data_IF_057663417303
#
_entry.id   IF_057663417303
#
_cell.length_a   1.000
_cell.length_b   1.000
_cell.length_c   1.000
_cell.angle_alpha   90.00
_cell.angle_beta   90.00
_cell.angle_gamma   90.00
#
_symmetry.space_group_name_H-M   'P 1'
#
loop_
_entity.id
_entity.type
_entity.pdbx_description
1 polymer ?
#
# COMPACT_ATOMS: atom_id res chain seq x y z
N UNK A 1 -36.10 4.56 22.51
CA UNK A 1 -34.49 4.81 22.55
C UNK A 1 -32.97 2.97 22.44
N UNK A 2 -33.92 2.72 23.32
CA UNK A 2 -32.76 1.39 24.13
C UNK A 2 -33.28 0.25 22.39
N UNK A 3 -34.02 0.24 22.28
CA UNK A 3 -34.57 -0.97 21.02
C UNK A 3 -33.76 -0.65 20.04
N UNK A 4 -33.76 0.28 19.48
CA UNK A 4 -33.48 1.04 18.04
C UNK A 4 -31.85 0.92 18.67
N UNK A 5 -31.50 0.94 19.26
CA UNK A 5 -29.81 0.81 19.78
C UNK A 5 -29.33 -0.68 19.56
N UNK A 6 -30.23 -1.09 20.23
CA UNK A 6 -30.02 -2.71 19.97
C UNK A 6 -30.14 -3.37 18.42
N UNK A 7 -30.75 -2.67 17.95
CA UNK A 7 -31.58 -3.35 16.94
C UNK A 7 -29.90 -3.10 15.67
N UNK A 8 -29.71 -2.05 16.05
CA UNK A 8 -28.55 -1.30 15.04
C UNK A 8 -27.19 -2.19 15.70
N UNK A 9 -27.09 -2.60 16.74
CA UNK A 9 -25.66 -3.29 16.89
C UNK A 9 -26.04 -4.73 16.39
N UNK A 10 -27.10 -5.14 16.62
CA UNK A 10 -27.50 -6.88 15.88
C UNK A 10 -26.97 -6.74 14.04
N UNK A 11 -27.46 -5.31 13.82
CA UNK A 11 -27.49 -5.08 12.44
C UNK A 11 -26.55 -4.93 11.85
N UNK A 12 -25.39 -4.01 12.84
CA UNK A 12 -23.60 -4.24 12.62
C UNK A 12 -23.24 -5.46 12.81
N UNK A 13 -23.54 -6.07 14.15
CA UNK A 13 -22.99 -7.34 13.62
C UNK A 13 -23.33 -8.27 13.17
N UNK A 14 -24.12 -8.69 12.23
CA UNK A 14 -24.63 -9.20 11.18
C UNK A 14 -23.72 -8.83 10.19
N UNK A 15 -23.43 -7.54 9.48
CA UNK A 15 -23.02 -6.86 8.83
C UNK A 15 -21.38 -7.25 8.94
N UNK A 16 -20.77 -7.34 9.83
CA UNK A 16 -19.70 -7.74 10.48
C UNK A 16 -19.48 -8.97 10.33
N UNK A 17 -20.25 -9.91 10.55
CA UNK A 17 -19.93 -11.66 10.24
C UNK A 17 -20.01 -11.93 8.67
N UNK A 18 -21.36 -10.75 8.09
CA UNK A 18 -20.72 -11.47 6.63
C UNK A 18 -19.56 -10.84 5.88
N UNK A 19 -18.87 -9.62 6.28
CA UNK A 19 -17.33 -9.21 5.93
C UNK A 19 -16.35 -10.21 6.61
N UNK A 20 -16.84 -10.91 7.68
CA UNK A 20 -16.12 -11.92 7.98
C UNK A 20 -15.85 -13.21 7.52
N UNK A 21 -16.87 -13.73 6.71
CA UNK A 21 -17.12 -14.52 6.14
C UNK A 21 -16.58 -14.27 4.53
N UNK A 22 -17.39 -13.24 3.82
CA UNK A 22 -16.10 -12.40 2.78
C UNK A 22 -15.17 -12.39 2.77
N UNK A 23 -14.21 -12.46 3.70
CA UNK A 23 -12.82 -11.92 3.63
C UNK A 23 -12.38 -13.56 3.84
N UNK A 24 -12.93 -14.16 4.59
CA UNK A 24 -12.60 -15.74 4.42
C UNK A 24 -12.57 -16.39 3.98
N UNK A 25 -13.54 -16.27 2.85
CA UNK A 25 -13.81 -16.94 1.24
C UNK A 25 -12.78 -16.65 0.56
N UNK A 26 -12.33 -15.05 0.49
CA UNK A 26 -11.71 -14.44 -0.59
C UNK A 26 -9.87 -14.66 -0.19
N UNK A 27 -9.68 -15.01 1.36
CA UNK A 27 -8.39 -14.62 1.46
C UNK A 27 -7.59 -15.09 0.87
N UNK A 28 -7.76 -16.37 -0.17
CA UNK A 28 -6.65 -16.55 -0.88
C UNK A 28 -6.83 -15.81 -2.28
N UNK A 29 -7.66 -14.77 -2.70
CA UNK A 29 -7.69 -14.38 -4.02
C UNK A 29 -7.30 -12.88 -4.01
N UNK A 30 -7.25 -12.26 -2.66
CA UNK A 30 -7.25 -10.78 -2.07
C UNK A 30 -5.94 -10.63 -2.42
N UNK A 31 -4.64 -11.28 -2.07
CA UNK A 31 -3.29 -11.25 -2.27
C UNK A 31 -3.48 -11.21 -3.64
N UNK A 32 -3.47 -11.81 -4.69
CA UNK A 32 -3.59 -11.97 -5.71
C UNK A 32 -4.07 -10.32 -6.34
N UNK A 33 -5.40 -10.11 -6.29
CA UNK A 33 -6.17 -9.21 -7.26
C UNK A 33 -5.05 -7.70 -6.63
N UNK A 34 -4.63 -7.67 -5.14
CA UNK A 34 -3.47 -6.62 -4.58
C UNK A 34 -1.97 -6.82 -5.36
N UNK A 35 -1.78 -8.03 -5.25
CA UNK A 35 -1.11 -7.44 -6.44
C UNK A 35 -0.49 -7.70 -7.60
N UNK A 36 -1.78 -7.69 -8.49
CA UNK A 36 -1.88 -7.09 -9.78
C UNK A 36 -2.24 -5.95 -10.32
N UNK A 37 -2.74 -5.18 -9.04
CA UNK A 37 -3.35 -3.74 -8.93
C UNK A 37 -2.55 -3.09 -8.58
N UNK A 38 -1.94 -3.15 -7.52
CA UNK A 38 -0.62 -2.21 -6.96
C UNK A 38 0.34 -1.94 -7.54
N UNK A 39 1.13 -2.90 -8.35
CA UNK A 39 2.03 -2.41 -9.38
C UNK A 39 1.88 -1.68 -10.17
N UNK A 40 0.52 -1.82 -10.64
CA UNK A 40 0.39 -0.92 -12.28
C UNK A 40 -0.38 0.54 -11.54
N UNK A 41 -0.55 0.43 -10.48
CA UNK A 41 -0.87 2.09 -9.63
C UNK A 41 0.01 2.96 -9.70
N UNK A 42 0.87 1.88 -8.88
CA UNK A 42 2.26 3.09 -8.59
C UNK A 42 3.23 3.00 -9.88
N UNK A 43 3.11 2.28 -10.70
CA UNK A 43 3.61 2.73 -12.01
C UNK A 43 2.89 3.97 -12.96
N UNK A 44 1.98 3.91 -13.00
CA UNK A 44 0.90 4.58 -13.33
C UNK A 44 0.44 6.00 -12.90
N UNK A 45 0.23 6.02 -11.51
CA UNK A 45 -0.06 7.15 -10.68
C UNK A 45 0.38 7.94 -9.99
N UNK A 46 1.75 7.33 -9.69
CA UNK A 46 2.83 7.58 -8.50
C UNK A 46 3.09 9.00 -8.83
N UNK A 47 3.41 10.13 -8.03
CA UNK A 47 3.46 11.23 -8.52
C UNK A 47 2.81 12.34 -9.33
N UNK A 48 1.55 11.54 -10.37
CA UNK A 48 0.63 12.45 -10.46
C UNK A 48 -0.51 12.66 -10.43
N UNK A 49 -0.93 11.87 -9.51
CA UNK A 49 -2.09 12.01 -8.26
C UNK A 49 -1.44 12.21 -6.58
N UNK A 50 -1.69 13.09 -6.06
CA UNK A 50 -1.36 13.84 -4.92
C UNK A 50 -1.88 12.35 -4.22
N UNK A 51 -3.36 12.48 -3.97
CA UNK A 51 -3.99 11.39 -3.27
C UNK A 51 -3.59 9.89 -3.40
N UNK A 52 -2.71 9.52 -4.71
CA UNK A 52 -2.37 8.61 -5.20
C UNK A 52 -0.96 7.82 -4.22
N UNK A 53 -0.65 9.05 -4.25
CA UNK A 53 1.04 9.30 -3.61
C UNK A 53 0.87 9.09 -2.03
N UNK A 54 -0.08 10.20 -1.82
CA UNK A 54 -0.01 10.21 -0.30
C UNK A 54 -0.10 8.82 0.09
N UNK A 55 -1.69 7.66 -0.24
CA UNK A 55 -2.03 6.80 -0.48
C UNK A 55 -0.78 5.60 -0.40
N UNK A 56 0.02 5.52 -1.10
CA UNK A 56 1.03 4.44 -1.07
C UNK A 56 2.20 4.97 -0.32
N UNK A 57 2.61 6.00 -0.29
CA UNK A 57 3.92 6.61 1.26
C UNK A 57 3.60 5.75 2.38
N UNK A 58 2.08 6.36 2.76
CA UNK A 58 1.29 5.67 3.84
C UNK A 58 1.19 4.31 3.93
N UNK A 59 0.87 3.84 3.30
CA UNK A 59 0.88 2.01 2.80
C UNK A 59 2.36 1.37 3.42
N UNK A 60 3.53 2.48 2.66
CA UNK A 60 4.55 1.75 3.01
C UNK A 60 5.15 2.01 4.21
N UNK A 61 4.93 3.35 4.68
CA UNK A 61 5.85 3.72 6.12
C UNK A 61 4.78 2.58 7.45
N UNK A 62 3.51 2.47 7.07
CA UNK A 62 2.89 1.92 8.04
C UNK A 62 2.64 0.30 7.95
N UNK A 63 2.98 0.09 6.94
CA UNK A 63 3.01 -1.71 6.96
C UNK A 63 4.83 -2.33 6.49
N UNK A 64 5.06 -1.55 6.43
CA UNK A 64 6.47 -0.92 5.97
C UNK A 64 7.35 -2.49 5.50
N UNK A 65 6.61 -2.31 4.11
CA UNK A 65 6.84 -2.51 2.88
C UNK A 65 7.08 -1.77 1.74
N UNK A 66 8.08 -1.95 0.67
CA UNK A 66 8.34 -1.29 -0.32
C UNK A 66 8.40 -1.58 -1.83
N UNK A 67 7.33 -0.62 -2.75
CA UNK A 67 6.75 -1.20 -3.73
C UNK A 67 5.21 -2.04 -3.88
N UNK A 68 4.59 -2.57 -4.64
CA UNK A 68 3.17 -3.04 -4.79
C UNK A 68 3.70 -4.61 -4.20
N UNK A 69 4.45 -5.31 -5.48
CA UNK A 69 5.08 -6.99 -4.84
C UNK A 69 6.13 -6.54 -4.42
N UNK A 70 7.24 -5.60 -5.03
CA UNK A 70 8.34 -5.88 -4.76
C UNK A 70 9.24 -4.55 -4.78
N UNK A 71 10.67 -4.18 -3.93
CA UNK A 71 10.72 -2.85 -4.18
C UNK A 71 11.48 -2.42 -5.78
N UNK A 72 11.79 -3.52 -6.63
CA UNK A 72 12.11 -3.44 -7.83
C UNK A 72 10.57 -2.94 -8.51
N UNK A 73 9.09 -2.71 -8.39
CA UNK A 73 8.17 -2.12 -9.12
C UNK A 73 8.69 -0.71 -9.51
N UNK A 74 9.65 0.25 -8.64
CA UNK A 74 9.71 1.46 -8.54
C UNK A 74 10.78 1.37 -9.99
N UNK A 75 11.93 0.41 -10.29
CA UNK A 75 12.52 0.92 -11.32
C UNK A 75 11.48 0.81 -12.71
N UNK A 76 10.08 0.78 -13.00
CA UNK A 76 9.20 0.73 -14.02
C UNK A 76 8.14 1.63 -14.23
N UNK A 77 8.47 1.92 -12.92
CA UNK A 77 7.30 3.35 -12.84
C UNK A 77 7.92 4.16 -13.32
N UNK A 78 6.42 5.31 -14.19
CA UNK A 78 6.98 6.55 -14.74
C UNK A 78 6.91 7.80 -13.72
N UNK A 79 6.90 7.36 -12.16
CA UNK A 79 8.06 8.83 -11.23
C UNK A 79 9.82 7.65 -12.01
N UNK A 80 9.65 6.81 -12.08
CA UNK A 80 11.81 7.18 -11.84
C UNK A 80 12.15 7.79 -13.02
N UNK A 81 10.89 7.61 -14.26
CA UNK A 81 11.48 8.19 -15.65
C UNK A 81 11.08 9.64 -15.38
N UNK A 82 11.12 10.19 -14.23
CA UNK A 82 10.29 11.97 -14.21
C UNK A 82 11.95 12.47 -13.02
N UNK A 83 12.34 11.34 -12.32
CA UNK A 83 12.79 11.76 -11.33
C UNK A 83 14.65 11.62 -11.92
N UNK A 84 15.31 12.86 -12.37
CA UNK A 84 16.85 13.34 -12.80
C UNK A 84 18.00 12.44 -12.05
N UNK A 85 17.65 12.11 -10.16
CA UNK A 85 18.58 11.69 -9.62
C UNK A 85 18.64 10.16 -9.39
N UNK A 86 19.96 10.42 -8.63
CA UNK A 86 20.27 8.27 -8.17
C UNK A 86 19.17 7.78 -7.34
N UNK A 87 17.70 8.11 -7.71
CA UNK A 87 16.93 7.86 -6.74
C UNK A 87 16.11 6.38 -7.22
N UNK A 88 16.33 5.50 -6.45
CA UNK A 88 15.52 4.13 -6.56
C UNK A 88 14.14 3.87 -6.07
N UNK A 89 14.37 4.10 -5.01
CA UNK A 89 12.74 4.12 -4.51
C UNK A 89 12.41 5.53 -3.92
N UNK A 90 11.19 5.96 -3.53
CA UNK A 90 10.93 7.04 -2.67
C UNK A 90 11.18 6.72 -1.71
N UNK A 91 11.36 7.88 -0.57
CA UNK A 91 11.92 8.03 1.06
C UNK A 91 11.01 7.04 1.58
N UNK A 92 9.66 6.80 1.24
CA UNK A 92 8.59 6.57 2.09
C UNK A 92 9.11 4.96 2.09
N UNK A 93 10.00 4.32 1.69
CA UNK A 93 10.03 2.99 1.64
C UNK A 93 11.22 2.49 2.86
N UNK A 94 12.15 3.86 3.00
CA UNK A 94 13.13 3.84 3.98
C UNK A 94 12.43 3.23 5.50
N UNK A 95 13.56 2.43 6.15
CA UNK A 95 13.32 2.32 7.49
C UNK A 95 13.57 3.54 8.43
N UNK A 96 14.24 4.55 7.67
CA UNK A 96 14.24 5.80 8.83
C UNK A 96 14.25 6.85 7.67
N UNK A 97 12.86 7.13 7.68
CA UNK A 97 12.43 8.16 6.76
C UNK A 97 13.23 9.58 6.91
N UNK A 98 14.13 9.80 5.52
CA UNK A 98 15.01 10.86 5.79
C UNK A 98 14.95 11.28 4.26
N UNK A 99 15.36 12.54 4.15
CA UNK A 99 15.66 13.10 2.30
C UNK A 99 16.22 11.94 2.11
N UNK A 100 15.99 12.23 0.49
CA UNK A 100 17.04 11.18 -0.39
C UNK A 100 18.03 9.80 0.32
N UNK A 101 17.10 8.88 1.11
CA UNK A 101 17.23 7.85 1.79
C UNK A 101 17.19 6.48 0.42
N UNK A 102 16.17 6.94 -0.21
CA UNK A 102 15.76 6.16 -1.63
C UNK A 102 16.77 6.22 -2.60
N UNK A 103 17.87 6.45 -2.57
CA UNK A 103 18.88 6.53 -3.41
C UNK A 103 20.09 5.26 -2.92
N UNK A 104 19.31 4.18 -2.16
CA UNK A 104 20.11 2.64 -1.49
C UNK A 104 19.11 2.34 -1.30
N UNK A 105 19.17 1.27 -2.20
CA UNK A 105 18.26 0.22 -1.80
C UNK A 105 18.49 -0.60 -1.18
N UNK A 106 19.60 -0.99 -0.10
CA UNK A 106 20.21 -1.84 0.60
C UNK A 106 19.44 -2.18 1.52
N UNK A 107 18.92 -4.20 1.86
CA UNK A 107 18.00 -4.56 3.27
C UNK A 107 18.24 -3.82 4.27
N UNK A 108 19.20 -3.22 4.53
CA UNK A 108 19.38 -2.54 5.62
C UNK A 108 18.96 -1.14 5.92
N UNK A 109 18.49 -0.31 4.68
CA UNK A 109 18.04 1.17 4.93
C UNK A 109 16.43 0.84 3.99
N UNK A 110 15.82 -0.29 3.40
CA UNK A 110 14.94 -0.19 2.94
C UNK A 110 13.99 -1.20 3.76
N UNK A 111 11.97 -1.71 3.12
CA UNK A 111 11.76 -2.89 3.61
C UNK A 111 11.99 -3.58 2.15
N UNK A 112 12.01 -5.16 1.94
CA UNK A 112 11.86 -5.93 1.16
C UNK A 112 10.21 -6.57 1.60
N UNK A 113 9.54 -6.62 0.40
CA UNK A 113 8.55 -7.45 0.25
C UNK A 113 8.52 -8.37 -0.49
#
# INVERSE_FOLDING_TARGET
>A
MFLQYIFLLILVLVLEAVAGVVSYVYQDQLPHLLTDSLPATISERYSLDESVTFAVDSMQIKFRCCGGVSYMDWAESKWKQSVTADVRVPDSCCKTVTEACGMRDHPSNIWYT
#
